data_IF_629610715805
#
_entry.id   IF_629610715805
#
_cell.length_a   1.000
_cell.length_b   1.000
_cell.length_c   1.000
_cell.angle_alpha   90.00
_cell.angle_beta   90.00
_cell.angle_gamma   90.00
#
_symmetry.space_group_name_H-M   'P 1'
#
loop_
_entity.id
_entity.type
_entity.pdbx_description
1 polymer ?
#
# COMPACT_ATOMS: atom_id res chain seq x y z
N UNK A 1 -16.35 -10.40 -3.25
CA UNK A 1 -16.52 -9.03 -4.05
C UNK A 1 -17.67 -8.55 -4.50
N UNK A 2 -18.19 -8.70 -5.39
CA UNK A 2 -19.56 -7.83 -6.34
C UNK A 2 -20.29 -7.92 -5.43
N UNK A 3 -20.93 -9.01 -3.98
CA UNK A 3 -21.97 -8.68 -3.38
C UNK A 3 -21.74 -7.31 -2.61
N UNK A 4 -20.44 -7.21 -2.24
CA UNK A 4 -19.77 -6.24 -1.36
C UNK A 4 -20.18 -4.72 -1.96
N UNK A 5 -19.68 -4.77 -3.17
CA UNK A 5 -19.96 -3.86 -3.87
C UNK A 5 -21.47 -3.13 -3.98
N UNK A 6 -21.75 -4.55 -4.63
CA UNK A 6 -23.38 -3.80 -4.82
C UNK A 6 -24.33 -3.16 -3.52
N UNK A 7 -23.79 -3.76 -2.50
CA UNK A 7 -24.73 -3.81 -1.33
C UNK A 7 -24.50 -2.56 -0.97
N UNK A 8 -23.16 -1.66 -0.89
CA UNK A 8 -23.08 -0.86 -0.70
C UNK A 8 -23.36 0.32 -2.27
N UNK A 9 -23.95 0.12 -3.26
CA UNK A 9 -24.68 0.59 -3.92
C UNK A 9 -24.29 1.22 -5.55
N UNK A 10 -22.91 0.27 -5.27
CA UNK A 10 -21.73 1.02 -6.68
C UNK A 10 -21.80 -0.27 -8.05
N UNK A 11 -21.65 -0.10 -9.12
CA UNK A 11 -21.55 -0.64 -10.02
C UNK A 11 -20.00 -2.09 -9.77
N UNK A 12 -19.86 -3.12 -9.66
CA UNK A 12 -19.07 -3.99 -9.67
C UNK A 12 -18.30 -4.34 -10.50
N UNK A 13 -18.83 -4.37 -11.30
CA UNK A 13 -18.17 -3.97 -13.10
C UNK A 13 -17.36 -2.53 -13.49
N UNK A 14 -17.22 -1.66 -12.65
CA UNK A 14 -16.84 -0.05 -13.05
C UNK A 14 -15.18 -0.91 -13.25
N UNK A 15 -15.22 0.28 -14.42
CA UNK A 15 -14.20 0.23 -15.09
C UNK A 15 -13.22 1.89 -15.18
N UNK A 16 -12.17 2.11 -14.51
CA UNK A 16 -11.90 3.45 -14.47
C UNK A 16 -11.09 3.64 -16.14
N UNK A 17 -11.67 4.80 -16.02
CA UNK A 17 -11.28 5.69 -17.78
C UNK A 17 -10.01 6.57 -17.53
N UNK A 18 -9.34 6.99 -16.85
CA UNK A 18 -8.20 7.34 -16.23
C UNK A 18 -7.36 7.00 -15.07
N UNK A 19 -5.85 6.66 -15.28
CA UNK A 19 -5.41 6.41 -13.94
C UNK A 19 -5.07 7.23 -12.66
N UNK A 20 -5.51 6.55 -11.72
CA UNK A 20 -5.29 7.01 -10.15
C UNK A 20 -4.59 6.32 -9.39
N UNK A 21 -3.46 6.85 -8.26
CA UNK A 21 -2.58 6.66 -7.97
C UNK A 21 -3.15 6.65 -6.39
N UNK A 22 -3.79 5.88 -5.49
CA UNK A 22 -4.54 5.73 -3.94
C UNK A 22 -2.79 5.57 -3.48
N UNK A 23 -2.49 6.43 -2.41
CA UNK A 23 -0.94 6.14 -1.47
C UNK A 23 -1.93 5.81 0.03
N UNK A 24 -1.85 4.39 0.42
CA UNK A 24 -2.32 4.45 1.95
C UNK A 24 -1.59 5.09 2.95
N UNK A 25 -1.42 5.50 3.97
CA UNK A 25 -0.66 5.46 5.17
C UNK A 25 -1.21 5.28 6.16
N UNK A 26 -0.31 5.37 7.41
CA UNK A 26 -0.80 5.17 8.80
C UNK A 26 -0.41 6.15 9.70
N UNK A 27 -0.54 7.09 9.60
CA UNK A 27 0.57 8.17 10.10
C UNK A 27 -0.31 8.99 10.87
N UNK A 28 -2.09 8.68 10.33
CA UNK A 28 -2.95 8.83 11.94
C UNK A 28 -3.47 7.15 12.17
N UNK A 29 -3.14 6.82 13.70
CA UNK A 29 -3.74 5.51 14.05
C UNK A 29 -3.86 5.75 15.74
N UNK A 30 -5.11 4.55 15.97
CA UNK A 30 -5.84 4.80 17.05
C UNK A 30 -4.65 3.51 17.79
N UNK A 31 -3.73 2.87 16.95
CA UNK A 31 -2.76 1.81 17.52
C UNK A 31 -0.99 2.43 17.58
N UNK A 32 -1.39 3.87 17.47
CA UNK A 32 0.24 4.52 17.62
C UNK A 32 0.24 4.40 19.60
N UNK A 33 1.53 3.47 19.22
CA UNK A 33 2.39 3.22 20.67
C UNK A 33 2.67 4.60 21.38
N UNK A 34 2.55 4.98 22.45
CA UNK A 34 2.35 6.15 23.27
C UNK A 34 3.19 7.01 23.13
N UNK A 35 4.33 6.20 22.93
CA UNK A 35 5.92 7.10 22.21
C UNK A 35 6.16 7.33 21.08
N UNK A 36 5.28 6.83 20.22
CA UNK A 36 5.63 7.38 18.62
C UNK A 36 4.47 7.94 18.37
N UNK A 37 4.80 9.12 17.42
CA UNK A 37 3.76 9.66 16.34
C UNK A 37 3.11 8.94 15.26
N UNK A 38 3.82 7.81 14.79
CA UNK A 38 3.39 7.19 13.94
C UNK A 38 2.99 5.35 13.80
N UNK A 39 2.49 5.09 13.11
CA UNK A 39 2.15 3.23 13.45
C UNK A 39 2.81 2.65 11.49
N UNK A 40 3.27 1.99 11.94
CA UNK A 40 3.65 1.25 10.36
C UNK A 40 3.37 1.95 9.16
N UNK A 41 3.70 3.52 9.02
CA UNK A 41 3.47 4.23 7.92
C UNK A 41 4.59 4.58 6.93
N UNK A 42 4.38 5.38 5.98
CA UNK A 42 5.64 6.00 5.22
C UNK A 42 6.06 6.96 6.36
N UNK A 43 7.62 7.17 6.10
CA UNK A 43 8.12 8.37 6.62
C UNK A 43 7.80 9.49 5.87
N UNK A 44 8.12 9.42 4.35
CA UNK A 44 8.72 10.61 3.97
C UNK A 44 7.56 10.78 2.39
N UNK A 45 5.94 10.91 3.33
CA UNK A 45 4.80 10.25 2.51
C UNK A 45 4.80 11.82 1.48
N UNK A 46 5.03 12.92 2.23
CA UNK A 46 5.18 14.32 1.66
C UNK A 46 5.92 14.41 0.16
N UNK A 47 7.04 13.78 0.78
CA UNK A 47 7.99 13.71 -0.69
C UNK A 47 7.53 13.08 -1.97
N UNK A 48 6.73 11.46 -1.43
CA UNK A 48 6.67 10.10 -2.02
C UNK A 48 5.57 10.82 -2.75
N UNK A 49 4.46 11.82 -2.12
CA UNK A 49 3.58 12.43 -3.06
C UNK A 49 3.51 13.09 -3.76
N UNK A 50 4.59 14.33 -3.57
CA UNK A 50 5.18 14.88 -4.53
C UNK A 50 6.05 14.77 -5.72
N UNK A 51 6.60 13.67 -5.40
CA UNK A 51 7.27 12.92 -6.74
C UNK A 51 6.71 12.36 -7.33
N UNK A 52 5.41 11.37 -6.98
CA UNK A 52 4.86 10.78 -7.80
C UNK A 52 3.79 11.97 -8.96
N UNK A 53 3.41 13.22 -8.08
CA UNK A 53 2.73 14.14 -8.95
C UNK A 53 3.14 15.03 -10.13
N UNK A 54 4.49 14.96 -9.64
CA UNK A 54 5.28 15.81 -10.69
C UNK A 54 6.04 14.68 -11.36
N UNK A 55 5.73 13.59 -11.42
CA UNK A 55 6.76 12.33 -12.54
C UNK A 55 5.36 11.88 -13.09
N UNK A 56 4.16 11.68 -12.60
CA UNK A 56 2.92 11.36 -13.47
C UNK A 56 1.83 12.29 -13.66
N UNK A 57 2.19 14.14 -14.38
CA UNK A 57 1.72 14.92 -13.93
C UNK A 57 0.06 14.91 -14.72
N UNK A 58 -0.33 13.92 -15.37
CA UNK A 58 -2.03 13.58 -16.09
C UNK A 58 -2.34 12.77 -14.82
N UNK A 59 -1.67 11.82 -14.14
CA UNK A 59 -2.36 10.99 -13.31
C UNK A 59 -2.78 11.81 -11.53
N UNK A 60 -4.35 11.47 -11.75
CA UNK A 60 -4.53 12.10 -10.01
C UNK A 60 -3.84 11.33 -8.98
N UNK A 61 -3.53 11.73 -8.02
CA UNK A 61 -2.78 11.48 -6.96
C UNK A 61 -3.42 11.68 -5.37
N UNK A 62 -3.81 10.44 -4.47
CA UNK A 62 -4.49 10.94 -3.70
C UNK A 62 -4.15 10.28 -2.42
N UNK A 63 -3.62 10.64 -1.35
CA UNK A 63 -2.91 9.72 0.34
C UNK A 63 -5.14 9.58 0.90
N UNK A 64 -4.67 8.54 1.76
CA UNK A 64 -6.25 7.65 1.89
C UNK A 64 -5.24 7.38 3.74
N UNK A 65 -6.24 7.67 4.75
CA UNK A 65 -5.95 7.44 5.77
C UNK A 65 -7.06 6.07 6.18
N UNK A 66 -7.60 5.17 5.75
CA UNK A 66 -8.71 4.30 5.22
C UNK A 66 -9.68 4.54 6.87
N UNK A 67 -8.86 4.03 8.02
CA UNK A 67 -9.77 3.89 8.63
C UNK A 67 -10.12 5.50 9.29
N UNK A 68 -9.90 6.70 8.86
CA UNK A 68 -11.07 7.74 8.73
C UNK A 68 -11.90 8.00 8.31
N UNK A 69 -12.09 7.53 6.99
CA UNK A 69 -13.71 7.32 6.18
C UNK A 69 -14.09 6.33 6.38
N UNK A 70 -15.61 6.49 5.74
CA UNK A 70 -17.25 5.53 5.89
C UNK A 70 -16.31 4.62 5.21
N UNK A 71 -16.69 3.33 5.21
CA UNK A 71 -16.74 2.11 4.10
C UNK A 71 -17.29 2.45 2.74
N UNK A 72 -18.08 2.59 2.72
CA UNK A 72 -18.69 3.05 1.70
C UNK A 72 -17.85 3.70 0.73
N UNK A 73 -17.39 5.01 1.29
CA UNK A 73 -16.61 5.92 0.91
C UNK A 73 -15.10 5.68 0.25
N UNK A 74 -14.03 4.43 1.03
CA UNK A 74 -13.71 3.35 0.66
C UNK A 74 -13.75 2.77 -0.44
N UNK A 75 -15.31 1.77 -0.65
CA UNK A 75 -15.34 1.60 -1.71
C UNK A 75 -14.95 2.26 -2.90
N UNK A 76 -15.63 3.34 -2.98
CA UNK A 76 -16.26 4.67 -3.91
C UNK A 76 -14.58 4.70 -4.43
N UNK A 77 -13.53 5.03 -3.07
CA UNK A 77 -12.21 5.64 -3.82
C UNK A 77 -10.95 3.97 -4.63
N UNK A 78 -11.39 2.93 -4.24
CA UNK A 78 -10.89 1.84 -4.56
C UNK A 78 -11.53 1.04 -5.59
N UNK A 79 -12.93 2.03 -6.17
CA UNK A 79 -13.08 1.38 -7.54
C UNK A 79 -12.56 2.37 -8.41
N UNK A 80 -12.40 3.65 -8.05
CA UNK A 80 -11.96 4.69 -8.67
C UNK A 80 -10.02 4.73 -8.75
N UNK A 81 -9.18 3.24 -8.53
CA UNK A 81 -7.93 3.36 -8.14
C UNK A 81 -7.58 2.58 -9.47
N UNK A 82 -6.55 3.11 -9.88
CA UNK A 82 -5.98 1.95 -10.71
C UNK A 82 -4.67 1.65 -10.26
N UNK A 83 -3.76 2.07 -9.35
CA UNK A 83 -2.63 1.93 -8.43
C UNK A 83 -2.69 2.14 -7.41
N UNK A 84 -2.58 1.20 -6.08
CA UNK A 84 -2.99 0.73 -4.87
C UNK A 84 -1.42 1.10 -4.43
N UNK A 85 -0.49 1.81 -3.55
CA UNK A 85 0.59 1.40 -2.42
C UNK A 85 -0.11 1.78 -1.40
N UNK A 86 0.45 0.64 -0.79
CA UNK A 86 0.05 0.43 0.88
C UNK A 86 1.16 0.11 1.49
N UNK A 87 1.33 -0.02 2.58
CA UNK A 87 2.14 -0.64 3.66
C UNK A 87 1.11 -2.47 4.17
N UNK A 88 1.84 -3.17 4.54
CA UNK A 88 1.47 -4.44 4.64
C UNK A 88 1.06 -4.03 6.07
N UNK A 89 0.35 -5.73 6.33
CA UNK A 89 -0.60 -5.42 7.30
C UNK A 89 -2.17 -5.42 7.05
N UNK A 90 -2.70 -5.67 7.61
CA UNK A 90 -4.53 -5.65 7.90
C UNK A 90 -4.78 -4.39 6.74
N UNK A 91 -4.22 -2.99 6.59
CA UNK A 91 -4.56 -2.16 5.58
C UNK A 91 -4.89 -2.84 3.84
N UNK A 92 -3.47 -3.67 3.58
CA UNK A 92 -3.57 -4.36 2.43
C UNK A 92 -4.51 -5.73 2.32
N UNK A 93 -5.51 -5.43 2.85
CA UNK A 93 -6.77 -6.44 2.93
C UNK A 93 -7.73 -5.91 2.53
N UNK A 94 -7.60 -4.07 1.62
CA UNK A 94 -8.89 -3.87 0.97
C UNK A 94 -8.41 -4.23 -0.53
N UNK A 95 -7.21 -4.44 -0.87
CA UNK A 95 -6.55 -4.67 -2.12
C UNK A 95 -8.01 -5.47 -3.17
N UNK A 96 -8.80 -6.62 -2.30
CA UNK A 96 -10.13 -7.31 -3.35
C UNK A 96 -11.30 -6.73 -3.55
N UNK A 97 -10.89 -5.46 -3.18
CA UNK A 97 -12.06 -4.03 -3.64
C UNK A 97 -11.85 -3.33 -5.01
N UNK A 98 -10.38 -3.60 -5.42
CA UNK A 98 -9.86 -2.42 -6.59
C UNK A 98 -10.39 -3.49 -7.33
N UNK A 99 -10.92 -2.34 -8.87
CA UNK A 99 -10.93 -3.07 -9.97
C UNK A 99 -10.61 -3.87 -10.50
N UNK A 100 -11.19 -4.81 -11.73
CA UNK A 100 -9.99 -5.45 -12.46
C UNK A 100 -9.00 -4.89 -12.95
N UNK A 101 -7.98 -5.73 -13.49
CA UNK A 101 -6.61 -5.36 -13.72
C UNK A 101 -6.19 -3.66 -13.31
N UNK A 102 -6.28 -3.59 -11.67
CA UNK A 102 -6.30 -2.69 -11.03
C UNK A 102 -4.56 -2.90 -10.31
N UNK A 103 -4.04 -2.58 -10.26
CA UNK A 103 -2.18 -2.84 -9.47
C UNK A 103 -2.33 -2.66 -7.93
N UNK A 104 -1.67 -3.05 -7.61
CA UNK A 104 -1.19 -2.57 -6.02
C UNK A 104 0.10 -2.94 -5.54
N UNK A 105 0.62 -2.09 -5.38
CA UNK A 105 2.52 -2.30 -4.99
C UNK A 105 2.01 -2.02 -3.24
N UNK A 106 2.81 -3.35 -2.91
CA UNK A 106 2.38 -3.58 -1.41
C UNK A 106 3.97 -3.73 -0.83
N UNK A 107 4.11 -2.55 0.30
CA UNK A 107 5.39 -2.36 1.02
C UNK A 107 5.55 -3.41 1.68
N UNK A 108 6.46 -4.29 1.56
CA UNK A 108 6.98 -5.37 2.35
C UNK A 108 7.43 -5.11 4.05
N UNK A 109 7.83 -6.02 4.66
CA UNK A 109 8.23 -5.68 6.13
C UNK A 109 10.06 -6.35 5.91
N UNK A 110 11.32 -6.16 6.44
CA UNK A 110 12.34 -6.96 7.11
C UNK A 110 12.39 -8.02 7.80
N UNK A 111 12.59 -9.01 7.79
CA UNK A 111 12.74 -10.10 8.87
C UNK A 111 13.97 -10.31 9.49
N UNK A 112 13.57 -9.37 10.59
CA UNK A 112 14.44 -9.18 11.41
C UNK A 112 14.91 -10.69 12.62
N UNK A 113 13.83 -12.05 12.44
CA UNK A 113 14.06 -13.64 13.00
C UNK A 113 13.26 -14.18 12.25
N UNK A 114 13.79 -15.39 11.90
CA UNK A 114 12.83 -16.35 10.81
C UNK A 114 11.77 -16.61 11.63
N UNK A 115 10.62 -16.71 10.52
CA UNK A 115 9.22 -16.38 11.40
C UNK A 115 8.27 -16.18 10.15
N UNK A 116 6.89 -16.73 10.35
CA UNK A 116 6.19 -16.37 9.20
C UNK A 116 6.14 -17.29 7.78
N UNK A 117 7.43 -18.19 7.72
CA UNK A 117 7.57 -18.75 6.54
C UNK A 117 8.56 -17.83 5.62
N UNK A 118 9.44 -16.82 6.39
CA UNK A 118 10.70 -16.45 6.10
C UNK A 118 11.77 -15.97 6.75
N UNK A 119 12.92 -16.38 6.10
CA UNK A 119 14.49 -16.25 6.89
C UNK A 119 14.73 -15.11 7.37
N UNK A 120 15.57 -14.77 8.86
CA UNK A 120 16.21 -13.70 9.08
C UNK A 120 16.58 -12.96 8.06
N UNK A 121 17.07 -11.93 7.41
CA UNK A 121 17.55 -11.30 6.30
C UNK A 121 16.65 -11.08 4.93
N UNK A 122 15.46 -11.41 5.03
CA UNK A 122 14.45 -11.50 3.82
C UNK A 122 13.33 -10.69 3.84
N UNK A 123 13.19 -10.27 3.09
CA UNK A 123 11.78 -9.35 2.86
C UNK A 123 10.46 -10.59 2.66
N UNK A 124 9.69 -9.38 3.71
CA UNK A 124 8.53 -10.38 4.18
C UNK A 124 7.12 -9.88 3.76
N UNK A 125 6.12 -10.54 3.14
CA UNK A 125 5.13 -10.17 2.81
C UNK A 125 3.82 -10.31 3.94
N UNK A 126 3.56 -9.94 5.01
CA UNK A 126 2.25 -10.21 5.84
C UNK A 126 1.45 -11.13 4.91
N UNK A 127 0.55 -10.40 4.32
CA UNK A 127 -0.41 -11.17 3.78
C UNK A 127 -0.32 -11.86 2.05
N UNK A 128 1.23 -11.64 2.00
CA UNK A 128 1.25 -12.09 0.77
C UNK A 128 0.41 -13.40 0.55
N UNK A 129 0.65 -14.42 1.14
CA UNK A 129 0.25 -15.61 0.52
C UNK A 129 -1.09 -15.36 0.36
N UNK A 130 -2.35 -15.10 1.51
CA UNK A 130 -3.58 -14.66 0.60
C UNK A 130 -3.58 -13.85 -0.33
N UNK A 131 -3.11 -12.84 -0.61
CA UNK A 131 -3.17 -11.43 -1.44
C UNK A 131 -2.91 -12.00 -2.88
N UNK A 132 -1.54 -13.11 -3.25
CA UNK A 132 -1.68 -13.60 -4.38
C UNK A 132 -2.51 -14.47 -5.04
N UNK A 133 -3.62 -14.80 -3.93
CA UNK A 133 -5.22 -15.45 -4.19
C UNK A 133 -6.33 -14.61 -5.23
N UNK A 134 -5.71 -13.02 -4.95
CA UNK A 134 -6.40 -12.30 -5.59
C UNK A 134 -6.26 -12.40 -7.07
N UNK A 135 -6.64 -12.84 -7.80
CA UNK A 135 -6.25 -12.79 -9.49
C UNK A 135 -6.05 -11.56 -10.27
N UNK A 136 -7.61 -10.91 -10.11
CA UNK A 136 -7.95 -10.15 -10.58
C UNK A 136 -7.44 -8.62 -10.30
N UNK A 137 -6.33 -8.42 -9.70
CA UNK A 137 -5.48 -7.42 -9.34
C UNK A 137 -4.12 -7.76 -8.94
N UNK A 138 -3.56 -7.23 -9.79
CA UNK A 138 -1.91 -7.24 -10.40
C UNK A 138 -0.87 -7.00 -8.81
N UNK A 139 -0.64 -7.72 -8.53
CA UNK A 139 0.44 -7.62 -7.16
C UNK A 139 1.92 -7.20 -7.12
N UNK A 140 2.52 -6.10 -7.06
CA UNK A 140 4.04 -5.83 -6.90
C UNK A 140 4.24 -5.83 -5.55
N UNK A 141 5.55 -6.19 -4.78
CA UNK A 141 6.47 -5.81 -3.77
C UNK A 141 7.16 -5.11 -3.67
N UNK A 142 7.37 -4.06 -2.87
CA UNK A 142 8.06 -2.78 -2.63
C UNK A 142 9.07 -3.88 -1.74
N UNK A 143 10.33 -3.82 -2.53
CA UNK A 143 10.93 -4.88 -1.57
C UNK A 143 12.16 -4.11 -0.54
N UNK A 144 12.21 -4.67 0.78
CA UNK A 144 12.87 -4.39 1.88
C UNK A 144 14.19 -4.70 2.21
N UNK A 145 15.29 -3.66 1.65
CA UNK A 145 16.61 -4.40 1.98
C UNK A 145 17.68 -4.56 3.35
N UNK A 146 16.93 -3.29 3.96
CA UNK A 146 17.33 -3.38 5.26
C UNK A 146 16.79 -2.35 6.58
N UNK A 147 17.47 -2.08 7.43
CA UNK A 147 17.61 -0.86 8.33
C UNK A 147 17.27 0.36 7.59
N UNK A 148 18.39 0.83 6.84
CA UNK A 148 18.12 1.84 5.73
C UNK A 148 16.94 2.23 4.78
N UNK A 149 16.12 1.31 5.27
CA UNK A 149 14.89 1.13 4.44
C UNK A 149 13.79 1.73 5.49
N UNK A 150 13.92 1.36 7.06
CA UNK A 150 13.16 2.20 7.90
C UNK A 150 13.17 3.45 9.00
N UNK A 151 12.66 4.08 9.17
CA UNK A 151 13.16 4.62 10.34
C UNK A 151 12.08 3.70 12.05
N UNK A 152 12.57 3.45 12.87
CA UNK A 152 11.87 3.31 14.06
C UNK A 152 11.19 4.03 14.59
N UNK A 153 9.92 3.37 15.19
CA UNK A 153 8.76 5.23 15.59
C UNK A 153 9.05 5.32 17.00
N UNK A 154 9.66 4.47 17.75
CA UNK A 154 10.16 5.00 19.22
C UNK A 154 11.21 4.63 19.24
N UNK A 155 11.94 5.18 20.75
CA UNK A 155 13.09 4.95 21.06
C UNK A 155 13.26 3.29 21.70
N UNK A 156 14.55 2.64 21.21
CA UNK A 156 14.84 1.28 21.60
C UNK A 156 13.72 0.00 21.29
N UNK A 157 13.09 0.63 20.08
CA UNK A 157 12.43 -0.41 19.24
C UNK A 157 13.39 -1.46 18.42
N UNK A 158 13.28 -2.50 18.47
CA UNK A 158 13.98 -3.34 17.40
C UNK A 158 13.30 -4.15 16.32
N UNK A 159 11.61 -3.92 16.83
CA UNK A 159 10.85 -5.06 15.71
C UNK A 159 10.52 -4.21 14.80
N UNK A 160 11.07 -4.33 13.50
CA UNK A 160 11.05 -4.05 12.40
C UNK A 160 9.32 -4.10 11.66
N UNK A 161 8.79 -5.03 11.88
CA UNK A 161 7.09 -5.22 11.62
C UNK A 161 6.30 -4.54 12.12
N UNK A 162 6.42 -4.39 13.47
CA UNK A 162 5.24 -3.70 14.70
C UNK A 162 5.85 -2.49 14.50
N UNK A 163 7.09 -1.76 14.88
CA UNK A 163 7.59 -0.73 15.42
C UNK A 163 8.36 -0.24 14.63
N UNK A 164 8.53 0.05 13.29
CA UNK A 164 8.99 0.50 12.00
C UNK A 164 8.00 1.64 10.83
N UNK A 165 8.13 2.74 10.78
CA UNK A 165 7.63 2.70 9.29
C UNK A 165 8.81 2.91 8.00
N UNK A 166 8.59 2.37 7.05
CA UNK A 166 9.31 2.73 5.49
C UNK A 166 9.85 3.78 5.32
N UNK A 167 10.91 4.03 4.67
CA UNK A 167 11.56 5.22 4.15
C UNK A 167 11.53 4.74 2.73
N UNK A 168 10.96 5.48 1.68
CA UNK A 168 10.61 5.28 0.30
C UNK A 168 11.71 5.90 -0.14
N UNK A 169 12.60 4.58 -1.07
CA UNK A 169 12.90 5.15 -2.42
C UNK A 169 12.32 5.40 -3.67
N UNK A 170 12.27 7.09 -3.75
CA UNK A 170 11.23 7.19 -5.14
C UNK A 170 12.22 6.45 -6.30
N UNK A 171 13.27 6.15 -6.61
CA UNK A 171 13.76 5.28 -7.66
C UNK A 171 13.00 3.83 -8.43
N UNK A 172 13.05 3.12 -7.03
CA UNK A 172 12.56 1.60 -6.47
C UNK A 172 10.70 1.94 -6.72
N UNK A 173 10.36 3.00 -6.10
CA UNK A 173 8.96 3.17 -6.43
C UNK A 173 8.28 3.16 -7.82
N UNK A 174 9.41 4.66 -8.59
CA UNK A 174 9.00 4.40 -9.96
C UNK A 174 8.85 3.67 -10.89
N UNK A 175 10.16 2.77 -10.55
CA UNK A 175 10.14 1.56 -11.74
C UNK A 175 8.92 0.76 -11.50
N UNK A 176 8.32 0.63 -10.08
CA UNK A 176 6.99 -0.57 -10.10
C UNK A 176 5.79 0.26 -10.45
N UNK A 177 5.95 1.60 -10.33
CA UNK A 177 4.72 2.97 -11.12
C UNK A 177 4.92 2.55 -12.59
N UNK A 178 5.92 2.64 -13.12
CA UNK A 178 6.22 2.61 -14.65
C UNK A 178 5.78 1.05 -14.97
N UNK A 179 6.38 0.08 -14.28
CA UNK A 179 6.03 -1.32 -14.88
C UNK A 179 4.08 -1.67 -14.90
N UNK A 180 3.58 -0.76 -13.56
CA UNK A 180 2.26 -0.91 -13.43
C UNK A 180 1.79 -0.47 -14.59
N UNK A 181 2.29 0.83 -14.91
CA UNK A 181 1.41 1.47 -16.75
C UNK A 181 1.50 0.63 -17.26
N UNK A 182 2.74 0.26 -17.94
CA UNK A 182 2.77 -0.08 -18.93
C UNK A 182 2.30 -1.95 -19.30
N UNK A 183 2.08 -2.29 -17.78
CA UNK A 183 0.80 -3.55 -17.98
C UNK A 183 -0.31 -3.06 -18.23
N UNK A 184 -0.79 -2.05 -17.83
CA UNK A 184 -2.35 -1.34 -18.44
C UNK A 184 -2.46 -1.30 -19.98
N UNK A 185 -1.41 -0.97 -20.34
CA UNK A 185 -1.23 -0.25 -21.43
C UNK A 185 -2.18 -1.26 -22.57
N UNK A 186 -2.98 -1.25 -23.21
CA UNK A 186 -3.59 -2.32 -24.10
C UNK A 186 -3.04 -2.97 -25.38
#
# INVERSE_FOLDING_TARGET
RSKIIKYNGFNPNFVPQKHHINITNKSISQWTHPGSKRHRAIVNLEEVEKFIKLTYPTISVEVIEWHTIPFNKQIEKLLNTTILITPCGGVSLIIPMLTNGAHAIVMDYYVTKTAHGYLKGETGSMEGALLNHITHVRKQYYQIYGKQDYEFDYPGATDAREASSIIVNMTRLKLLIDKALEEMEP
#
